data_IF_375622650153
#
_entry.id   IF_375622650153
#
_cell.length_a   1.000
_cell.length_b   1.000
_cell.length_c   1.000
_cell.angle_alpha   90.00
_cell.angle_beta   90.00
_cell.angle_gamma   90.00
#
_symmetry.space_group_name_H-M   'P 1'
#
loop_
_entity.id
_entity.type
_entity.pdbx_description
1 polymer ?
#
# COMPACT_ATOMS: atom_id res chain seq x y z
N UNK A 1 1.76 -11.09 2.63
CA UNK A 1 1.20 -10.49 1.71
C UNK A 1 0.88 -10.50 0.43
N UNK A 2 0.14 -10.02 -0.98
CA UNK A 2 -0.07 -10.50 -2.09
C UNK A 2 0.65 -9.01 -2.67
N UNK A 3 1.38 -9.71 -3.71
CA UNK A 3 2.53 -8.39 -4.02
C UNK A 3 1.95 -7.74 -5.45
N UNK A 4 0.60 -8.88 -6.48
CA UNK A 4 -0.54 -8.33 -7.21
C UNK A 4 -1.38 -7.10 -7.11
N UNK A 5 -1.31 -7.22 -5.31
CA UNK A 5 -1.95 -5.75 -5.10
C UNK A 5 -0.96 -4.52 -4.74
N UNK A 6 -0.14 -4.67 -5.62
CA UNK A 6 0.56 -2.97 -5.74
C UNK A 6 1.27 -2.72 -6.76
N UNK A 7 1.80 -1.63 -7.14
CA UNK A 7 2.52 -0.99 -8.56
C UNK A 7 4.06 -1.95 -8.11
N UNK A 8 4.75 -1.94 -9.46
CA UNK A 8 6.03 -2.64 -9.22
C UNK A 8 6.86 -1.04 -8.70
N UNK A 9 6.63 -0.28 -9.08
CA UNK A 9 7.47 0.82 -8.29
C UNK A 9 7.49 0.54 -6.61
N UNK A 10 5.90 0.42 -6.57
CA UNK A 10 5.41 0.49 -4.66
C UNK A 10 6.09 -1.15 -4.02
N UNK A 11 5.89 -1.97 -4.88
CA UNK A 11 6.22 -3.21 -4.49
C UNK A 11 7.33 -3.47 -2.99
N UNK A 12 8.52 -2.71 -3.55
CA UNK A 12 9.98 -2.45 -2.33
C UNK A 12 9.70 -2.08 -1.23
N UNK A 13 8.86 -1.01 -1.05
CA UNK A 13 8.08 0.41 -0.10
C UNK A 13 7.11 -0.84 0.75
N UNK A 14 5.85 -1.57 0.17
CA UNK A 14 5.06 -1.91 0.51
C UNK A 14 5.56 -3.13 1.61
N UNK A 15 6.41 -3.76 1.02
CA UNK A 15 7.48 -5.13 1.29
C UNK A 15 8.24 -4.35 3.22
N UNK A 16 8.50 -3.53 2.66
CA UNK A 16 9.21 -2.78 3.71
C UNK A 16 8.14 -2.06 5.02
N UNK A 17 7.04 -1.76 4.88
CA UNK A 17 6.25 -1.72 5.74
C UNK A 17 5.32 -2.66 5.97
N UNK A 18 5.38 -4.30 5.50
CA UNK A 18 4.95 -5.38 5.98
C UNK A 18 5.99 -5.77 7.18
N UNK A 19 7.07 -5.64 6.64
CA UNK A 19 8.47 -6.43 7.43
C UNK A 19 8.15 -5.59 8.69
N UNK A 20 8.07 -4.00 8.70
CA UNK A 20 8.14 -3.17 9.60
C UNK A 20 6.88 -3.38 10.86
N UNK A 21 6.12 -3.86 9.95
CA UNK A 21 4.98 -4.44 10.68
C UNK A 21 4.99 -6.33 11.77
N UNK A 22 5.47 -6.64 11.31
CA UNK A 22 6.07 -7.80 11.31
C UNK A 22 6.66 -7.57 13.02
N UNK A 23 8.04 -6.95 12.67
CA UNK A 23 8.75 -6.51 14.00
C UNK A 23 7.62 -6.10 15.02
N UNK A 24 7.18 -5.12 14.28
CA UNK A 24 6.26 -4.29 15.71
C UNK A 24 5.14 -5.07 16.57
N UNK A 25 5.03 -6.11 15.76
CA UNK A 25 3.93 -7.12 16.25
C UNK A 25 4.70 -7.98 17.49
N UNK A 26 6.18 -8.13 17.24
CA UNK A 26 6.97 -9.06 18.05
C UNK A 26 6.50 -7.78 19.40
N UNK A 27 7.51 -6.64 19.01
CA UNK A 27 7.74 -5.91 19.95
C UNK A 27 6.61 -5.54 21.10
N UNK A 28 5.34 -5.56 20.35
CA UNK A 28 4.07 -5.49 20.87
C UNK A 28 3.99 -6.52 21.99
N UNK A 29 4.20 -7.53 21.53
CA UNK A 29 4.07 -8.99 22.16
C UNK A 29 5.08 -9.05 23.67
N UNK A 30 6.46 -8.82 23.22
CA UNK A 30 7.41 -8.61 24.33
C UNK A 30 7.22 -7.77 25.49
N UNK A 31 6.64 -6.40 25.24
CA UNK A 31 6.00 -5.53 26.13
C UNK A 31 4.82 -5.77 26.98
N UNK A 32 3.79 -6.78 26.23
CA UNK A 32 3.09 -6.87 26.80
C UNK A 32 2.61 -8.29 27.86
N UNK A 33 3.84 -8.85 27.30
CA UNK A 33 3.86 -10.00 28.46
C UNK A 33 5.14 -9.33 29.48
N UNK A 34 5.81 -8.68 29.67
CA UNK A 34 6.44 -7.74 30.65
C UNK A 34 5.57 -6.99 31.33
N UNK A 35 4.33 -6.78 31.27
CA UNK A 35 3.49 -5.57 31.76
C UNK A 35 3.58 -4.10 31.42
N UNK A 36 4.78 -3.81 30.33
CA UNK A 36 5.19 -2.82 29.75
C UNK A 36 3.49 -1.96 28.62
N UNK A 37 2.63 -1.92 29.27
CA UNK A 37 1.23 -1.42 28.28
C UNK A 37 1.56 0.05 27.76
N UNK A 38 2.54 0.97 28.12
CA UNK A 38 2.50 2.21 27.27
C UNK A 38 3.60 2.22 26.33
N UNK A 39 4.69 1.43 26.35
CA UNK A 39 5.63 0.97 25.58
C UNK A 39 4.74 0.04 24.29
N UNK A 40 3.83 -0.70 24.83
CA UNK A 40 3.02 -1.75 23.76
C UNK A 40 2.05 -0.92 23.00
N UNK A 41 1.60 0.32 23.83
CA UNK A 41 0.59 1.08 23.20
C UNK A 41 1.46 1.92 21.84
N UNK A 42 2.60 2.56 22.05
CA UNK A 42 3.90 3.29 21.14
C UNK A 42 4.03 2.63 19.94
N UNK A 43 4.62 1.36 20.38
CA UNK A 43 4.65 -0.38 18.64
C UNK A 43 3.22 0.10 18.13
N UNK A 44 1.82 -0.01 18.69
CA UNK A 44 0.24 -0.16 18.28
C UNK A 44 0.43 0.95 17.57
N UNK A 45 0.79 2.54 17.53
CA UNK A 45 0.50 3.35 16.76
C UNK A 45 1.25 3.49 15.64
N UNK A 46 2.72 3.16 15.75
CA UNK A 46 3.95 3.14 14.87
C UNK A 46 3.13 1.76 13.58
N UNK A 47 2.58 0.81 13.88
CA UNK A 47 2.20 -0.12 13.10
C UNK A 47 1.05 0.07 12.65
N UNK A 48 0.09 1.02 13.21
CA UNK A 48 -0.95 2.02 12.44
C UNK A 48 -0.66 2.59 11.23
N UNK A 49 0.83 3.72 11.66
CA UNK A 49 0.92 4.03 10.12
C UNK A 49 1.55 3.66 9.49
N UNK A 50 2.51 1.96 9.43
CA UNK A 50 2.56 1.33 8.73
C UNK A 50 1.47 0.92 7.93
N UNK A 51 0.67 0.35 8.64
CA UNK A 51 -0.37 -0.51 7.92
C UNK A 51 -1.19 1.12 6.90
N UNK A 52 -1.00 2.04 7.58
CA UNK A 52 -1.64 3.61 6.11
C UNK A 52 -0.69 3.34 5.18
N UNK A 53 0.38 3.41 4.93
CA UNK A 53 1.18 3.36 4.29
C UNK A 53 1.26 2.49 3.40
N UNK A 54 0.75 0.96 3.46
CA UNK A 54 0.54 -0.56 2.84
C UNK A 54 -1.45 -0.02 2.54
N UNK A 55 -2.07 0.54 2.69
CA UNK A 55 -3.36 1.43 1.90
C UNK A 55 -3.37 2.12 1.53
N UNK A 56 -2.67 2.75 1.33
CA UNK A 56 -2.33 4.02 0.16
C UNK A 56 -1.49 3.44 -0.67
N UNK A 57 -0.61 2.50 -0.96
CA UNK A 57 0.04 1.99 -1.98
C UNK A 57 -1.19 1.24 -2.63
N UNK A 58 -2.05 0.44 -2.04
CA UNK A 58 -2.96 -0.53 -2.57
C UNK A 58 -4.10 0.41 -3.04
N UNK A 59 -4.48 1.72 -2.41
CA UNK A 59 -4.89 3.12 -3.62
C UNK A 59 -4.94 3.36 -4.75
N UNK A 60 -3.42 3.66 -4.73
CA UNK A 60 -2.32 3.80 -6.01
C UNK A 60 -2.43 2.71 -6.77
N UNK A 61 -2.32 1.57 -6.26
CA UNK A 61 -2.88 0.48 -7.30
C UNK A 61 -4.44 0.29 -8.43
N UNK A 62 -4.85 0.54 -7.38
CA UNK A 62 -6.94 0.31 -7.84
C UNK A 62 -7.19 1.64 -8.86
N UNK A 63 -6.65 2.65 -8.20
CA UNK A 63 -6.63 3.97 -9.40
C UNK A 63 -6.18 3.68 -10.97
N UNK A 64 -4.62 3.36 -10.26
CA UNK A 64 -3.82 2.80 -11.81
C UNK A 64 -4.32 2.10 -12.65
N UNK A 65 -5.07 0.65 -12.39
CA UNK A 65 -5.62 -0.11 -12.70
C UNK A 65 -7.07 0.41 -13.55
N UNK A 66 -7.60 1.06 -12.85
CA UNK A 66 -9.22 1.56 -13.19
C UNK A 66 -8.78 2.63 -14.70
N UNK A 67 -7.45 3.65 -14.25
CA UNK A 67 -7.30 4.51 -15.84
C UNK A 67 -6.44 3.59 -16.88
N UNK A 68 -5.98 2.55 -16.48
CA UNK A 68 -5.67 1.29 -17.35
C UNK A 68 -6.80 0.84 -18.30
N UNK A 69 -7.35 0.24 -17.75
CA UNK A 69 -8.81 -0.30 -17.86
C UNK A 69 -9.88 0.79 -18.96
N UNK A 70 -9.71 1.82 -18.17
CA UNK A 70 -10.32 3.19 -19.59
C UNK A 70 -9.82 3.73 -20.25
N UNK A 71 -8.18 3.65 -20.48
CA UNK A 71 -7.49 3.87 -21.91
C UNK A 71 -7.68 2.60 -22.50
N UNK A 72 -7.68 1.41 -22.49
CA UNK A 72 -7.93 0.41 -23.50
C UNK A 72 -9.32 0.49 -23.48
N UNK A 73 -10.14 0.35 -22.95
CA UNK A 73 -11.62 0.80 -23.60
C UNK A 73 -11.84 2.33 -24.63
N UNK A 74 -11.18 2.97 -24.56
CA UNK A 74 -11.16 4.35 -24.98
C UNK A 74 -10.13 4.03 -26.38
N UNK A 75 -9.33 2.75 -25.96
CA UNK A 75 -8.58 2.92 -27.32
C UNK A 75 -9.21 1.78 -28.08
N UNK A 76 -10.17 0.53 -27.75
CA UNK A 76 -10.59 -0.12 -28.38
C UNK A 76 -12.12 0.44 -29.17
N UNK A 77 -12.40 1.67 -29.07
CA UNK A 77 -13.24 2.53 -29.48
C UNK A 77 -13.04 3.21 -30.58
N UNK A 78 -11.45 2.99 -31.10
CA UNK A 78 -10.64 4.02 -31.67
C UNK A 78 -10.52 5.26 -31.49
N UNK A 79 -10.49 5.75 -30.53
CA UNK A 79 -9.92 6.54 -30.08
C UNK A 79 -8.38 7.12 -30.04
N UNK A 80 -7.91 8.35 -31.11
CA UNK A 80 -6.48 8.39 -31.03
C UNK A 80 -5.99 8.24 -29.80
N UNK A 81 -5.10 7.36 -29.05
CA UNK A 81 -4.00 7.85 -28.10
C UNK A 81 -3.67 9.16 -27.24
N UNK A 82 -3.17 10.00 -28.36
CA UNK A 82 -2.87 11.54 -28.12
C UNK A 82 -4.14 11.86 -27.85
N UNK A 83 -5.34 12.41 -27.24
CA UNK A 83 -6.58 12.51 -26.86
C UNK A 83 -6.34 12.19 -25.98
N UNK A 84 -5.66 10.90 -25.11
CA UNK A 84 -6.81 10.26 -23.90
C UNK A 84 -5.08 10.89 -23.10
N UNK A 85 -3.93 10.91 -23.63
CA UNK A 85 -2.57 11.46 -23.15
C UNK A 85 -3.13 13.21 -22.43
N UNK A 86 -3.55 13.62 -23.55
CA UNK A 86 -3.35 15.33 -23.51
C UNK A 86 -4.19 16.34 -22.19
N UNK A 87 -4.53 15.10 -21.11
CA UNK A 87 -5.03 15.74 -20.20
C UNK A 87 -4.97 15.85 -19.36
N UNK A 88 -3.39 15.73 -18.88
CA UNK A 88 -2.11 16.16 -18.00
C UNK A 88 -2.06 17.64 -17.58
#
# INVERSE_FOLDING_TARGET
MRIENFRAQDKANAQKEHDCIKDLQLEIRLHLERGNYAAAELCMEDMIVSMKEIRKYRKAKRAHDKMFGVAQMLSSRGMNAELIMATR
#
